data_IF_977889139319
#
_entry.id   IF_977889139319
#
_cell.length_a   1.000
_cell.length_b   1.000
_cell.length_c   1.000
_cell.angle_alpha   90.00
_cell.angle_beta   90.00
_cell.angle_gamma   90.00
#
_symmetry.space_group_name_H-M   'P 1'
#
loop_
_entity.id
_entity.type
_entity.pdbx_description
1 polymer ?
#
# COMPACT_ATOMS: atom_id res chain seq x y z
N UNK A 1 -37.20 0.00 45.71
CA UNK A 1 -36.69 -0.09 46.83
C UNK A 1 -35.21 0.03 46.02
N UNK A 2 -34.06 0.21 46.44
CA UNK A 2 -32.91 0.98 45.92
C UNK A 2 -31.94 -0.04 46.28
N UNK A 3 -30.51 -0.50 45.16
CA UNK A 3 -29.60 -1.16 45.57
C UNK A 3 -28.42 -0.15 44.15
N UNK A 4 -27.80 0.74 44.37
CA UNK A 4 -26.61 1.05 45.00
C UNK A 4 -25.10 0.95 44.25
N UNK A 5 -24.69 1.73 42.97
CA UNK A 5 -23.60 1.64 42.58
C UNK A 5 -22.49 1.87 43.45
N UNK A 6 -21.81 0.68 43.88
CA UNK A 6 -20.27 1.51 44.30
C UNK A 6 -19.14 1.46 43.42
N UNK A 7 -18.58 2.28 43.12
CA UNK A 7 -17.50 2.42 42.70
C UNK A 7 -15.98 3.61 43.54
N UNK A 8 -15.35 2.80 44.16
CA UNK A 8 -13.76 3.18 44.48
C UNK A 8 -13.08 3.40 44.00
N UNK A 9 -12.32 4.89 43.52
CA UNK A 9 -12.00 4.95 44.68
C UNK A 9 -10.22 5.61 43.98
N UNK A 10 -9.95 6.60 43.44
CA UNK A 10 -8.87 7.45 43.18
C UNK A 10 -7.84 7.41 44.04
N UNK A 11 -6.85 6.86 43.72
CA UNK A 11 -4.91 6.89 44.55
C UNK A 11 -4.00 7.26 43.03
N UNK A 12 -3.16 8.51 43.06
CA UNK A 12 -2.70 8.85 43.70
C UNK A 12 -1.56 8.52 43.90
N UNK A 13 -0.29 8.43 43.02
CA UNK A 13 0.92 8.21 43.15
C UNK A 13 1.42 9.07 41.72
N UNK A 14 1.80 10.01 41.95
CA UNK A 14 2.56 11.11 41.37
C UNK A 14 4.16 10.70 41.51
N UNK A 15 4.78 10.58 40.61
CA UNK A 15 6.04 10.71 40.78
C UNK A 15 6.70 11.61 38.80
N UNK A 16 7.10 12.47 39.50
CA UNK A 16 7.93 13.47 38.73
C UNK A 16 9.07 12.50 36.81
N UNK A 17 8.76 13.19 35.67
CA UNK A 17 10.11 13.30 34.87
C UNK A 17 11.14 13.46 35.38
N UNK A 18 12.17 12.69 35.18
CA UNK A 18 13.57 12.99 35.22
C UNK A 18 14.07 11.57 34.44
N UNK A 19 14.73 11.47 33.35
CA UNK A 19 15.95 12.06 32.55
C UNK A 19 16.06 11.96 31.24
N UNK A 20 15.75 13.19 30.81
CA UNK A 20 17.05 13.88 29.48
C UNK A 20 18.09 13.30 29.30
N UNK A 21 18.09 11.93 28.42
CA UNK A 21 19.94 11.27 27.69
C UNK A 21 19.45 9.98 26.61
N UNK A 22 20.00 10.80 25.78
CA UNK A 22 20.37 10.14 24.89
C UNK A 22 19.60 9.82 23.37
N UNK A 23 18.84 10.54 22.56
CA UNK A 23 18.20 10.45 21.22
C UNK A 23 19.65 10.10 20.68
N UNK A 24 19.95 8.84 19.96
CA UNK A 24 20.76 8.93 18.52
C UNK A 24 19.70 9.24 17.44
N UNK A 25 20.71 10.39 17.21
CA UNK A 25 20.69 10.79 16.03
C UNK A 25 20.43 10.25 14.80
N UNK A 26 20.18 10.37 13.46
CA UNK A 26 19.97 9.27 12.56
C UNK A 26 20.88 9.44 11.80
N UNK A 27 22.10 9.05 11.81
CA UNK A 27 23.36 8.80 10.84
C UNK A 27 22.98 8.64 9.59
N UNK A 28 22.31 9.18 8.83
CA UNK A 28 22.12 9.52 7.57
C UNK A 28 23.93 8.42 6.82
N UNK A 29 23.80 7.61 6.75
CA UNK A 29 24.17 6.72 5.69
C UNK A 29 23.70 4.93 5.43
N UNK A 30 22.78 5.28 4.86
CA UNK A 30 22.88 3.26 4.42
C UNK A 30 22.13 3.38 2.95
N UNK A 31 22.12 3.59 2.21
CA UNK A 31 22.65 2.82 0.62
C UNK A 31 20.96 2.87 0.23
N UNK A 32 20.23 3.82 -0.19
CA UNK A 32 20.17 3.21 -2.27
C UNK A 32 20.12 1.87 -2.44
N UNK A 33 18.96 0.78 -2.04
CA UNK A 33 18.31 -0.13 -2.24
C UNK A 33 16.89 0.18 -2.95
N UNK A 34 16.92 1.11 -4.06
CA UNK A 34 16.20 1.61 -4.67
C UNK A 34 15.51 0.27 -5.43
N UNK A 35 14.59 -0.87 -4.63
CA UNK A 35 13.76 -2.01 -6.01
C UNK A 35 13.90 -1.08 -7.24
N UNK A 36 14.07 -1.24 -7.99
CA UNK A 36 13.53 -0.80 -9.41
C UNK A 36 12.09 -1.13 -9.68
N UNK A 37 11.31 -0.68 -8.84
CA UNK A 37 9.51 -1.25 -9.25
C UNK A 37 9.80 -1.27 -11.03
N UNK A 38 8.86 -2.40 -11.64
CA UNK A 38 8.79 -2.77 -12.60
C UNK A 38 7.91 -1.91 -13.64
N UNK A 39 8.35 -1.16 -14.61
CA UNK A 39 7.42 0.25 -15.25
C UNK A 39 6.95 -0.54 -16.27
N UNK A 40 5.61 -1.06 -16.39
CA UNK A 40 5.29 -1.68 -16.95
C UNK A 40 5.73 -1.13 -19.08
N UNK A 41 6.34 -1.32 -20.07
CA UNK A 41 6.88 -1.08 -21.10
C UNK A 41 5.52 -0.35 -21.86
N UNK A 42 5.35 0.90 -22.08
CA UNK A 42 5.05 1.44 -22.88
C UNK A 42 5.06 3.34 -23.10
N UNK A 43 5.68 3.66 -22.89
CA UNK A 43 5.90 5.27 -22.92
C UNK A 43 7.45 5.81 -23.13
N UNK A 44 7.13 6.46 -23.99
CA UNK A 44 8.34 7.49 -24.81
C UNK A 44 9.40 7.73 -23.89
N UNK A 45 10.73 7.87 -24.65
CA UNK A 45 11.85 8.50 -24.24
C UNK A 45 11.80 10.09 -23.77
N UNK A 46 11.89 10.21 -22.29
CA UNK A 46 12.56 11.29 -21.62
C UNK A 46 12.42 12.63 -22.37
N UNK A 47 11.72 13.49 -22.84
CA UNK A 47 12.30 14.79 -23.37
C UNK A 47 12.96 15.49 -21.71
N UNK A 48 14.15 15.33 -21.73
CA UNK A 48 14.83 16.01 -20.86
C UNK A 48 14.66 17.63 -21.15
N UNK A 49 14.00 18.52 -20.73
CA UNK A 49 13.99 20.09 -20.78
C UNK A 49 15.63 20.50 -20.27
N UNK A 50 16.43 20.63 -21.74
CA UNK A 50 17.66 21.27 -21.93
C UNK A 50 17.89 22.50 -20.72
N UNK A 51 18.78 22.33 -19.65
CA UNK A 51 19.12 23.50 -18.96
C UNK A 51 19.45 25.46 -19.31
N UNK A 52 18.10 25.80 -19.18
CA UNK A 52 18.51 27.49 -19.67
C UNK A 52 19.09 28.16 -18.54
N UNK A 53 20.36 28.04 -18.16
CA UNK A 53 20.44 29.27 -16.70
C UNK A 53 19.71 30.51 -17.00
N UNK A 54 19.25 30.49 -15.92
CA UNK A 54 18.92 31.94 -15.41
C UNK A 54 19.57 32.05 -14.03
N UNK A 55 20.20 32.58 -14.10
CA UNK A 55 20.55 33.14 -12.26
C UNK A 55 19.21 33.14 -11.33
N UNK A 56 19.58 31.82 -10.84
CA UNK A 56 18.29 31.45 -9.62
C UNK A 56 19.36 31.21 -8.16
N UNK A 57 18.88 31.84 -6.97
CA UNK A 57 19.82 31.75 -5.64
C UNK A 57 19.52 30.13 -5.64
N UNK A 58 21.18 29.64 -5.59
CA UNK A 58 21.18 27.97 -5.41
C UNK A 58 20.55 27.40 -4.49
N UNK A 59 19.86 28.11 -3.50
CA UNK A 59 18.72 27.84 -2.12
C UNK A 59 17.43 27.65 -2.98
N UNK A 60 17.49 29.00 -3.64
CA UNK A 60 15.99 28.67 -4.32
C UNK A 60 15.76 27.33 -5.24
N UNK A 61 16.85 27.23 -5.92
CA UNK A 61 16.90 25.77 -6.61
C UNK A 61 16.63 24.79 -6.21
N UNK A 62 18.11 24.38 -4.84
CA UNK A 62 17.78 23.51 -4.70
C UNK A 62 16.47 22.98 -3.22
N UNK A 63 15.49 23.98 -2.90
CA UNK A 63 13.94 23.73 -2.10
C UNK A 63 13.07 23.70 -3.32
N UNK A 64 13.11 24.19 -4.86
CA UNK A 64 12.38 23.04 -5.85
C UNK A 64 12.79 22.37 -6.11
N UNK A 65 13.95 21.52 -6.39
CA UNK A 65 14.21 20.01 -6.71
C UNK A 65 13.64 19.22 -5.38
N UNK A 66 13.51 19.65 -3.93
CA UNK A 66 13.48 18.79 -2.73
C UNK A 66 11.98 19.07 -2.88
N UNK A 67 11.29 20.27 -3.22
CA UNK A 67 9.96 19.82 -3.20
C UNK A 67 9.23 19.25 -4.21
N UNK A 68 9.69 18.95 -5.47
CA UNK A 68 9.21 18.23 -6.62
C UNK A 68 10.14 16.69 -5.82
N UNK A 69 10.62 16.14 -5.34
CA UNK A 69 10.65 15.03 -4.85
C UNK A 69 10.25 14.41 -3.60
N UNK A 70 9.65 15.68 -2.82
CA UNK A 70 8.72 15.22 -1.52
C UNK A 70 7.36 15.39 -2.45
N UNK A 71 6.91 15.75 -3.48
CA UNK A 71 5.88 15.64 -4.37
C UNK A 71 5.87 14.22 -4.69
N UNK A 72 6.60 13.50 -5.73
CA UNK A 72 7.21 12.93 -6.25
C UNK A 72 6.82 11.67 -5.49
N UNK A 73 7.45 11.53 -4.36
CA UNK A 73 7.10 10.57 -3.17
C UNK A 73 5.45 10.30 -2.50
N UNK A 74 5.00 11.75 -2.19
CA UNK A 74 3.14 11.37 -2.01
C UNK A 74 2.90 11.02 -3.15
N UNK A 75 2.94 11.29 -4.14
CA UNK A 75 2.56 10.59 -5.64
C UNK A 75 2.84 8.81 -5.67
N UNK A 76 3.71 8.66 -5.59
CA UNK A 76 4.57 7.00 -5.41
C UNK A 76 3.74 6.57 -3.90
N UNK A 77 3.35 7.15 -2.79
CA UNK A 77 2.59 6.50 -1.51
C UNK A 77 1.65 6.49 -2.08
N UNK A 78 0.51 7.72 -2.84
CA UNK A 78 -0.80 7.67 -2.83
C UNK A 78 -0.92 6.54 -3.89
N UNK A 79 0.06 6.32 -4.87
CA UNK A 79 -0.79 5.19 -6.14
C UNK A 79 -0.17 3.95 -5.45
N UNK A 80 0.74 3.72 -4.38
CA UNK A 80 0.48 2.15 -3.48
C UNK A 80 -0.33 1.99 -2.85
N UNK A 81 -1.51 2.91 -1.65
CA UNK A 81 -2.42 2.88 -1.66
C UNK A 81 -3.45 2.74 -2.02
N UNK A 82 -3.51 3.25 -3.32
CA UNK A 82 -5.04 2.79 -4.36
C UNK A 82 -4.57 1.23 -4.75
N UNK A 83 -3.55 0.84 -5.10
CA UNK A 83 -2.96 -0.45 -5.83
C UNK A 83 -3.62 -1.58 -4.12
N UNK A 84 -2.82 -0.74 -3.22
CA UNK A 84 -3.66 -2.02 -1.98
C UNK A 84 -4.99 -2.30 -2.00
N UNK A 85 -5.68 -1.08 -1.60
CA UNK A 85 -6.90 -1.04 -1.73
C UNK A 85 -8.17 -1.40 -2.83
N UNK A 86 -7.30 -1.44 -4.04
CA UNK A 86 -7.70 -2.07 -5.33
C UNK A 86 -7.70 -3.57 -5.38
N UNK A 87 -6.47 -4.07 -4.81
CA UNK A 87 -6.44 -5.63 -4.59
C UNK A 87 -7.15 -6.16 -3.42
N UNK A 88 -7.50 -5.28 -2.39
CA UNK A 88 -8.47 -5.48 -1.07
C UNK A 88 -9.62 -5.84 -1.60
N UNK A 89 -10.43 -5.01 -2.47
CA UNK A 89 -11.75 -5.07 -2.99
C UNK A 89 -11.72 -6.14 -3.59
N UNK A 90 -10.80 -6.62 -5.24
CA UNK A 90 -10.78 -8.00 -5.60
C UNK A 90 -10.60 -9.15 -5.19
N UNK A 91 -10.34 -8.95 -3.89
CA UNK A 91 -9.95 -10.46 -2.85
C UNK A 91 -11.54 -10.56 -2.58
N UNK A 92 -12.28 -9.08 -1.53
CA UNK A 92 -13.42 -9.50 -1.42
C UNK A 92 -14.37 -9.74 -2.22
N UNK A 93 -14.47 -9.53 -3.41
CA UNK A 93 -15.33 -9.93 -4.48
C UNK A 93 -15.02 -11.18 -4.67
N UNK A 94 -13.57 -11.73 -5.02
CA UNK A 94 -13.06 -13.05 -5.15
C UNK A 94 -14.22 -14.20 -4.13
N UNK A 95 -13.89 -13.69 -3.05
CA UNK A 95 -14.44 -14.34 -1.56
C UNK A 95 -15.67 -14.69 -1.61
N UNK A 96 -16.39 -13.58 -1.91
CA UNK A 96 -17.77 -13.50 -1.83
C UNK A 96 -18.19 -14.67 -2.89
N UNK A 97 -17.44 -14.31 -4.43
CA UNK A 97 -18.16 -15.31 -5.31
C UNK A 97 -17.56 -16.66 -4.90
N UNK A 98 -16.67 -16.87 -4.31
CA UNK A 98 -16.35 -18.45 -3.62
C UNK A 98 -17.71 -19.13 -2.64
N UNK A 99 -18.04 -17.90 -1.30
CA UNK A 99 -18.80 -17.98 -0.95
C UNK A 99 -20.45 -18.60 -1.73
N UNK A 100 -20.73 -17.92 -2.73
CA UNK A 100 -21.77 -17.86 -3.48
C UNK A 100 -21.77 -19.46 -4.13
N UNK A 101 -20.52 -20.10 -4.53
CA UNK A 101 -20.71 -20.57 -5.73
C UNK A 101 -20.84 -22.45 -4.78
N UNK A 102 -20.16 -22.22 -3.49
CA UNK A 102 -19.89 -23.22 -2.58
C UNK A 102 -21.82 -23.34 -2.47
N UNK A 103 -22.40 -21.96 -2.06
CA UNK A 103 -23.77 -21.50 -1.47
C UNK A 103 -24.71 -22.84 -2.78
N UNK A 104 -24.51 -22.46 -3.45
CA UNK A 104 -25.12 -23.08 -4.67
C UNK A 104 -24.79 -24.70 -5.23
N UNK A 105 -24.10 -25.24 -4.66
CA UNK A 105 -23.45 -26.62 -4.83
C UNK A 105 -22.70 -26.71 -6.15
N UNK A 106 -22.02 -25.40 -6.84
CA UNK A 106 -21.52 -25.54 -7.96
C UNK A 106 -19.84 -26.13 -7.97
N UNK A 107 -19.29 -26.56 -6.05
CA UNK A 107 -18.45 -27.02 -6.24
C UNK A 107 -18.54 -28.57 -5.45
N UNK A 108 -19.40 -29.36 -5.86
CA UNK A 108 -19.95 -30.74 -5.62
C UNK A 108 -19.71 -31.57 -6.64
N UNK A 109 -20.22 -31.07 -8.00
CA UNK A 109 -19.59 -32.03 -9.09
C UNK A 109 -17.96 -31.22 -9.66
N UNK A 110 -17.80 -32.63 -10.62
CA UNK A 110 -16.43 -31.80 -11.53
C UNK A 110 -17.04 -30.96 -12.79
N UNK A 111 -17.91 -30.87 -13.00
CA UNK A 111 -18.80 -30.43 -14.06
C UNK A 111 -19.08 -28.62 -13.53
N UNK A 112 -19.55 -28.58 -12.35
CA UNK A 112 -19.53 -27.54 -11.91
C UNK A 112 -18.52 -27.33 -11.40
N UNK A 113 -17.42 -27.48 -10.61
CA UNK A 113 -16.05 -27.21 -10.31
C UNK A 113 -15.53 -26.82 -11.44
N UNK A 114 -15.73 -27.33 -12.87
CA UNK A 114 -14.53 -26.71 -14.03
C UNK A 114 -15.76 -25.57 -14.19
N UNK A 115 -16.81 -25.00 -14.51
CA UNK A 115 -17.56 -23.71 -14.72
C UNK A 115 -17.10 -22.92 -13.62
N UNK A 116 -17.30 -23.44 -12.55
CA UNK A 116 -17.00 -22.08 -11.09
C UNK A 116 -15.67 -21.71 -11.25
N UNK A 117 -14.51 -22.97 -11.75
CA UNK A 117 -12.87 -22.03 -11.92
C UNK A 117 -13.03 -21.33 -13.49
N UNK A 118 -13.88 -21.72 -14.32
CA UNK A 118 -13.66 -20.99 -15.85
C UNK A 118 -14.16 -19.61 -15.52
N UNK A 119 -15.47 -19.24 -14.70
CA UNK A 119 -15.59 -17.96 -13.80
C UNK A 119 -14.76 -17.18 -13.13
N UNK A 120 -13.98 -17.54 -12.29
CA UNK A 120 -13.04 -17.53 -11.65
C UNK A 120 -12.41 -16.89 -12.42
N UNK A 121 -11.86 -17.77 -13.10
CA UNK A 121 -10.27 -16.95 -14.01
C UNK A 121 -10.92 -15.97 -15.32
N UNK A 122 -12.31 -15.66 -15.44
CA UNK A 122 -12.91 -14.92 -16.20
C UNK A 122 -12.68 -13.40 -15.45
N UNK A 123 -12.76 -13.44 -14.33
CA UNK A 123 -12.93 -12.25 -13.05
C UNK A 123 -11.44 -11.86 -12.50
N UNK A 124 -10.49 -12.87 -13.50
CA UNK A 124 -9.42 -12.26 -12.78
C UNK A 124 -8.57 -11.40 -14.22
N UNK A 125 -7.80 -10.24 -13.60
CA UNK A 125 -6.88 -10.01 -14.80
C UNK A 125 -6.07 -10.44 -15.80
N UNK A 126 -5.56 -10.41 -16.89
CA UNK A 126 -4.77 -11.27 -17.92
C UNK A 126 -3.28 -11.28 -16.67
N UNK A 127 -2.98 -10.31 -16.39
CA UNK A 127 -1.78 -10.19 -15.49
C UNK A 127 -2.08 -11.50 -14.00
N UNK A 128 -3.01 -11.48 -13.69
CA UNK A 128 -3.30 -12.74 -12.42
C UNK A 128 -3.40 -13.79 -13.10
N UNK A 129 -3.96 -13.74 -14.39
CA UNK A 129 -4.17 -15.15 -14.95
C UNK A 129 -2.78 -16.17 -15.03
N UNK A 130 -1.97 -14.88 -15.79
CA UNK A 130 -0.77 -15.55 -16.09
C UNK A 130 -0.02 -16.15 -14.97
N UNK A 131 -0.06 -15.34 -13.95
CA UNK A 131 0.65 -15.93 -12.48
C UNK A 131 0.07 -17.18 -12.17
N UNK A 132 -1.30 -17.64 -11.92
CA UNK A 132 -1.59 -18.43 -12.03
C UNK A 132 -1.21 -20.01 -12.71
N UNK A 133 -1.00 -19.22 -14.07
CA UNK A 133 -0.11 -20.35 -15.26
C UNK A 133 0.92 -20.62 -14.90
N UNK A 134 2.01 -19.60 -14.23
CA UNK A 134 2.84 -19.85 -13.79
C UNK A 134 3.40 -20.82 -12.65
N UNK A 135 2.46 -20.93 -11.54
CA UNK A 135 2.45 -21.56 -10.59
C UNK A 135 1.80 -22.81 -10.31
N UNK A 136 0.93 -23.52 -11.40
CA UNK A 136 0.60 -24.63 -11.41
C UNK A 136 1.63 -25.44 -12.42
#
# INVERSE_FOLDING_TARGET
MSAAISIPGHDGRSSSPSDLRGSPSPTHSELAKSCPIPIPHGLPPSSAPASSSKNGDPESSRHVRLARKAESARAARLRHKQYVSEMHEQMMLLHARVRELERLGALTDEEGMRRALAQIKAALSPAQAAELERLG
#
